data_IF_067240472374
#
_entry.id   IF_067240472374
#
_cell.length_a   1.000
_cell.length_b   1.000
_cell.length_c   1.000
_cell.angle_alpha   90.00
_cell.angle_beta   90.00
_cell.angle_gamma   90.00
#
_symmetry.space_group_name_H-M   'P 1'
#
loop_
_entity.id
_entity.type
_entity.pdbx_description
1 polymer ?
#
# COMPACT_ATOMS: atom_id res chain seq x y z
N UNK A 1 -9.42 -21.60 -75.30
CA UNK A 1 -8.72 -20.27 -74.77
C UNK A 1 -9.65 -20.05 -73.43
N UNK A 2 -9.32 -19.86 -72.20
CA UNK A 2 -9.20 -19.26 -71.22
C UNK A 2 -9.27 -17.73 -71.09
N UNK A 3 -10.67 -16.91 -70.54
CA UNK A 3 -10.69 -15.46 -70.09
C UNK A 3 -12.13 -15.68 -69.53
N UNK A 4 -11.78 -15.05 -67.53
CA UNK A 4 -11.25 -14.64 -66.96
C UNK A 4 -12.57 -14.15 -65.85
N UNK A 5 -11.81 -14.83 -64.61
CA UNK A 5 -12.76 -13.89 -63.47
C UNK A 5 -12.82 -12.59 -62.90
N UNK A 6 -13.87 -12.27 -62.71
CA UNK A 6 -14.14 -11.34 -61.15
C UNK A 6 -15.58 -10.25 -61.43
N UNK A 7 -16.19 -10.79 -60.38
CA UNK A 7 -16.57 -9.59 -59.50
C UNK A 7 -17.25 -10.34 -58.21
N UNK A 8 -16.42 -10.10 -56.75
CA UNK A 8 -16.89 -9.71 -55.70
C UNK A 8 -18.56 -10.06 -55.18
N UNK A 9 -18.39 -10.98 -53.98
CA UNK A 9 -19.43 -10.84 -52.96
C UNK A 9 -18.50 -11.37 -51.92
N UNK A 10 -18.03 -10.19 -51.08
CA UNK A 10 -18.58 -9.71 -49.83
C UNK A 10 -18.18 -11.01 -48.69
N UNK A 11 -16.75 -11.34 -48.24
CA UNK A 11 -16.52 -11.29 -46.83
C UNK A 11 -17.50 -10.66 -45.53
N UNK A 12 -18.52 -11.37 -45.31
CA UNK A 12 -19.05 -10.31 -44.23
C UNK A 12 -18.20 -11.51 -43.02
N UNK A 13 -17.16 -10.56 -42.27
CA UNK A 13 -16.67 -10.67 -40.79
C UNK A 13 -17.54 -10.37 -40.13
N UNK A 14 -18.08 -11.89 -39.10
CA UNK A 14 -18.79 -11.10 -38.13
C UNK A 14 -17.63 -10.82 -37.01
N UNK A 15 -17.90 -9.37 -36.78
CA UNK A 15 -17.32 -9.19 -35.50
C UNK A 15 -17.92 -9.40 -34.45
N UNK A 16 -17.33 -10.61 -33.59
CA UNK A 16 -17.91 -10.53 -32.36
C UNK A 16 -17.32 -9.74 -31.49
N UNK A 17 -18.32 -8.97 -31.20
CA UNK A 17 -17.62 -8.23 -29.63
C UNK A 17 -18.07 -9.08 -28.86
N UNK A 18 -16.95 -9.75 -28.14
CA UNK A 18 -16.76 -9.98 -26.72
C UNK A 18 -16.90 -8.97 -25.71
N UNK A 19 -17.50 -8.51 -25.73
CA UNK A 19 -17.73 -7.71 -24.54
C UNK A 19 -17.13 -7.92 -23.58
N UNK A 20 -15.71 -8.02 -23.11
CA UNK A 20 -15.15 -7.85 -22.18
C UNK A 20 -15.94 -6.59 -21.21
N UNK A 21 -16.49 -7.21 -20.26
CA UNK A 21 -16.58 -6.74 -18.97
C UNK A 21 -14.71 -6.33 -18.38
N UNK A 22 -14.36 -5.33 -18.53
CA UNK A 22 -13.20 -4.84 -18.29
C UNK A 22 -13.84 -4.77 -16.21
N UNK A 23 -13.18 -5.30 -15.65
CA UNK A 23 -13.50 -5.14 -14.50
C UNK A 23 -13.19 -3.41 -14.19
N UNK A 24 -13.92 -3.10 -13.72
CA UNK A 24 -14.06 -2.05 -12.57
C UNK A 24 -13.00 -2.20 -11.50
N UNK A 25 -12.24 -2.11 -11.91
CA UNK A 25 -10.89 -2.45 -10.30
C UNK A 25 -11.41 -1.27 -9.62
N UNK A 26 -12.34 -1.98 -8.23
CA UNK A 26 -13.00 -1.25 -7.65
C UNK A 26 -11.67 -0.31 -7.08
N UNK A 27 -11.62 1.06 -6.68
CA UNK A 27 -10.76 1.66 -5.87
C UNK A 27 -9.98 1.02 -4.67
N UNK A 28 -8.48 1.02 -4.45
CA UNK A 28 -8.47 0.65 -3.51
C UNK A 28 -7.90 1.97 -2.42
N UNK A 29 -7.39 1.74 -1.30
CA UNK A 29 -7.57 2.40 -0.52
C UNK A 29 -6.15 2.33 0.54
N UNK A 30 -5.22 3.43 0.32
CA UNK A 30 -3.81 2.70 1.02
C UNK A 30 -3.61 3.67 2.33
N UNK A 31 -2.91 3.44 3.07
CA UNK A 31 -3.12 4.44 4.90
C UNK A 31 -1.52 4.29 5.08
N UNK A 32 -0.75 5.14 5.14
CA UNK A 32 0.42 5.68 6.12
C UNK A 32 0.49 6.69 7.46
N UNK A 33 0.46 5.70 8.44
CA UNK A 33 0.78 6.09 9.44
C UNK A 33 1.98 7.07 10.65
N UNK A 34 1.73 7.86 10.86
CA UNK A 34 3.04 8.37 11.71
C UNK A 34 2.71 8.74 13.32
N UNK A 35 3.75 8.21 14.11
CA UNK A 35 4.01 8.60 15.00
C UNK A 35 4.72 9.64 15.53
N UNK A 36 4.79 10.62 15.44
CA UNK A 36 6.15 11.55 15.33
C UNK A 36 7.29 11.87 16.35
N UNK A 37 6.17 11.18 17.68
CA UNK A 37 7.33 11.20 18.90
C UNK A 37 7.74 9.99 19.49
N UNK A 38 7.99 8.90 18.48
CA UNK A 38 8.93 7.91 18.57
C UNK A 38 10.07 8.00 18.11
N UNK A 39 10.69 6.86 18.80
CA UNK A 39 12.41 6.91 18.80
C UNK A 39 13.16 8.61 18.75
N UNK A 40 13.16 8.97 20.28
CA UNK A 40 13.51 10.08 20.30
C UNK A 40 12.98 11.41 19.61
N UNK A 41 12.31 11.17 18.67
CA UNK A 41 11.41 12.21 18.17
C UNK A 41 11.72 12.35 16.54
N UNK A 42 12.63 11.09 16.16
CA UNK A 42 12.81 10.91 14.98
C UNK A 42 11.47 10.29 13.94
N UNK A 43 10.84 9.55 14.71
CA UNK A 43 9.27 9.49 14.10
C UNK A 43 9.29 7.88 13.91
N UNK A 44 8.19 7.45 13.42
CA UNK A 44 7.95 5.78 13.40
C UNK A 44 6.40 5.80 12.37
N UNK A 45 6.13 4.96 11.45
CA UNK A 45 5.71 5.16 10.30
C UNK A 45 5.30 3.55 10.30
N UNK A 46 3.53 3.51 10.03
CA UNK A 46 2.93 2.02 9.58
C UNK A 46 2.04 2.24 8.57
N UNK A 47 1.49 1.12 8.00
CA UNK A 47 0.98 1.12 6.51
C UNK A 47 -0.28 0.36 7.58
N UNK A 48 -1.19 0.47 6.12
CA UNK A 48 -2.19 -0.29 6.08
C UNK A 48 -2.87 -0.28 4.32
N UNK A 49 -4.19 -1.44 3.77
CA UNK A 49 -4.62 -1.34 2.63
C UNK A 49 -5.70 -1.74 2.79
N UNK A 50 -6.79 -1.44 1.74
CA UNK A 50 -8.16 -2.29 1.40
C UNK A 50 -7.86 -3.20 0.96
N UNK A 51 -8.20 -4.62 1.14
CA UNK A 51 -8.57 -5.92 0.80
C UNK A 51 -9.88 -6.38 -0.03
N UNK A 52 -11.05 -5.36 0.78
CA UNK A 52 -12.31 -5.77 0.17
C UNK A 52 -13.01 -4.70 0.83
N UNK A 53 -14.12 -4.77 0.33
CA UNK A 53 -15.15 -3.74 1.22
C UNK A 53 -15.06 -3.40 2.37
N UNK A 54 -14.35 -2.37 3.13
CA UNK A 54 -14.25 -2.25 4.16
C UNK A 54 -13.14 -3.52 5.24
N UNK A 55 -12.84 -3.90 4.40
CA UNK A 55 -11.93 -4.80 5.35
C UNK A 55 -10.41 -4.59 4.45
N UNK A 56 -9.46 -4.04 5.90
CA UNK A 56 -8.17 -3.59 5.86
C UNK A 56 -7.29 -4.95 6.43
N UNK A 57 -6.05 -5.33 5.66
CA UNK A 57 -4.99 -5.39 6.45
C UNK A 57 -3.99 -4.18 6.98
N UNK A 58 -3.18 -4.05 7.92
CA UNK A 58 -2.22 -3.07 8.62
C UNK A 58 -1.55 -3.55 9.56
N UNK A 59 -0.46 -3.01 9.78
CA UNK A 59 0.77 -3.27 10.13
C UNK A 59 2.08 -2.16 10.36
N UNK A 60 2.89 -2.92 11.29
CA UNK A 60 3.93 -2.07 11.22
C UNK A 60 5.62 -2.81 11.06
N UNK A 61 6.63 -2.00 11.09
CA UNK A 61 7.40 -3.05 11.70
C UNK A 61 8.29 -2.11 12.81
N UNK A 62 8.47 -2.72 13.83
CA UNK A 62 8.72 -2.12 14.87
C UNK A 62 10.33 -2.53 15.32
N UNK A 63 10.55 -1.77 15.99
CA UNK A 63 12.15 -2.28 16.79
C UNK A 63 12.04 -3.72 17.41
N UNK A 64 12.41 -4.29 18.09
CA UNK A 64 12.96 -5.65 19.18
C UNK A 64 12.05 -5.16 20.39
N UNK A 65 10.95 -5.51 20.92
CA UNK A 65 10.71 -5.75 22.15
C UNK A 65 9.23 -4.68 22.10
N UNK A 66 8.63 -3.99 20.95
CA UNK A 66 7.60 -3.36 20.91
C UNK A 66 6.27 -4.19 21.60
N UNK A 67 5.00 -3.21 22.14
CA UNK A 67 4.34 -3.99 22.74
C UNK A 67 3.56 -4.52 21.70
N UNK A 68 3.84 -4.61 20.35
CA UNK A 68 2.96 -5.57 18.89
C UNK A 68 3.84 -6.23 18.72
N UNK A 69 4.81 -6.66 18.71
CA UNK A 69 5.83 -7.82 18.07
C UNK A 69 5.18 -9.10 18.11
N UNK A 70 4.95 -9.51 17.31
CA UNK A 70 4.34 -10.66 16.45
C UNK A 70 5.14 -12.50 16.30
N UNK A 71 6.56 -11.07 15.45
CA UNK A 71 7.24 -11.71 15.21
C UNK A 71 8.88 -11.18 15.68
N UNK A 72 9.58 -12.24 15.42
CA UNK A 72 11.00 -11.40 16.09
C UNK A 72 11.72 -10.79 15.44
N UNK A 73 11.59 -10.25 14.29
CA UNK A 73 12.11 -8.88 13.37
C UNK A 73 11.60 -7.98 13.56
N UNK A 74 10.33 -8.20 14.55
CA UNK A 74 9.75 -6.63 15.26
C UNK A 74 8.19 -6.04 14.08
N UNK A 75 8.24 -7.26 13.03
CA UNK A 75 6.89 -7.12 11.86
C UNK A 75 5.72 -7.35 12.95
N UNK A 76 4.52 -7.00 12.63
CA UNK A 76 3.41 -7.45 13.27
C UNK A 76 2.20 -6.94 12.36
N UNK A 77 1.10 -7.60 11.99
CA UNK A 77 0.26 -7.11 11.10
C UNK A 77 -1.06 -8.00 11.34
N UNK A 78 -2.69 -6.92 11.09
CA UNK A 78 -3.55 -7.39 11.85
C UNK A 78 -4.61 -6.98 10.92
N UNK A 79 -6.11 -7.44 10.92
CA UNK A 79 -7.22 -7.12 9.67
C UNK A 79 -7.89 -6.87 10.27
N UNK A 80 -9.21 -5.82 9.57
CA UNK A 80 -10.05 -5.77 10.73
C UNK A 80 -10.81 -4.96 9.71
N UNK A 81 -11.67 -3.70 10.24
CA UNK A 81 -12.49 -2.51 9.34
C UNK A 81 -11.81 -1.78 9.74
N UNK A 82 -12.04 -0.40 8.49
CA UNK A 82 -11.78 0.73 8.74
C UNK A 82 -11.62 1.22 9.96
N UNK A 83 -12.64 1.28 10.65
CA UNK A 83 -12.91 1.59 12.17
C UNK A 83 -11.44 1.01 12.85
N UNK A 84 -11.90 -0.36 12.83
CA UNK A 84 -11.07 -0.87 13.95
C UNK A 84 -9.43 -1.00 13.22
N UNK A 85 -9.13 -0.41 11.94
CA UNK A 85 -7.56 -0.12 12.19
C UNK A 85 -7.20 1.44 11.87
N UNK A 86 -7.94 2.12 12.48
CA UNK A 86 -7.56 3.52 12.91
C UNK A 86 -7.79 3.34 14.24
N UNK A 87 -8.27 2.42 15.03
CA UNK A 87 -8.91 3.13 16.49
C UNK A 87 -7.39 1.97 17.08
N UNK A 88 -7.27 0.90 16.15
CA UNK A 88 -5.64 0.57 16.60
C UNK A 88 -4.26 1.48 16.73
N UNK A 89 -4.40 2.25 15.55
CA UNK A 89 -3.53 3.06 15.99
C UNK A 89 -3.39 3.98 16.20
N UNK A 90 -4.42 4.39 17.00
CA UNK A 90 -4.69 5.44 17.50
C UNK A 90 -4.15 5.45 19.30
N UNK A 91 -4.67 3.56 19.43
CA UNK A 91 -4.74 3.67 21.05
C UNK A 91 -2.58 2.65 21.11
N UNK A 92 -2.35 2.80 19.98
CA UNK A 92 -0.83 2.89 19.70
C UNK A 92 0.25 3.84 19.55
N UNK A 93 -0.95 4.98 19.90
CA UNK A 93 -0.54 6.37 19.94
C UNK A 93 0.46 7.31 18.72
N UNK A 94 -0.26 6.36 17.90
CA UNK A 94 0.03 7.24 16.31
C UNK A 94 -0.58 8.75 16.32
N UNK A 95 -0.34 9.50 15.65
CA UNK A 95 -0.35 10.93 15.85
C UNK A 95 -1.75 11.31 14.46
N UNK A 96 -1.05 10.99 13.26
CA UNK A 96 -1.45 11.49 12.16
C UNK A 96 -1.50 10.21 10.86
N UNK A 97 -2.43 10.28 9.78
CA UNK A 97 -2.25 9.40 8.45
C UNK A 97 -2.55 9.99 7.35
N UNK A 98 -2.02 9.86 6.35
CA UNK A 98 -2.85 9.80 5.38
C UNK A 98 -3.11 9.11 4.27
N UNK A 99 -4.30 9.28 3.34
CA UNK A 99 -4.87 8.31 2.69
C UNK A 99 -4.77 8.23 1.24
N UNK A 100 -4.29 7.37 0.14
CA UNK A 100 -3.73 7.58 -0.73
C UNK A 100 -5.07 6.75 -1.62
N UNK A 101 -5.38 7.14 -2.39
CA UNK A 101 -6.69 6.21 -3.29
C UNK A 101 -6.01 5.88 -4.72
N UNK A 102 -6.49 4.08 -4.67
CA UNK A 102 -5.18 3.16 -5.81
C UNK A 102 -6.47 3.27 -6.82
N UNK A 103 -6.04 3.26 -8.10
CA UNK A 103 -6.99 2.84 -9.18
C UNK A 103 -6.49 1.33 -9.65
N UNK A 104 -5.70 0.86 -9.20
CA UNK A 104 -5.84 -0.47 -9.54
C UNK A 104 -5.04 -1.18 -8.74
N UNK A 105 -5.23 -1.30 -7.41
CA UNK A 105 -4.57 -1.86 -6.62
C UNK A 105 -4.25 -3.42 -6.79
N UNK A 106 -3.21 -3.23 -5.95
CA UNK A 106 -2.48 -5.46 -5.87
C UNK A 106 -2.87 -5.62 -4.94
N UNK A 107 -3.61 -6.07 -4.63
CA UNK A 107 -3.97 -6.79 -3.39
C UNK A 107 -3.19 -7.95 -3.11
N UNK A 108 -2.53 -8.68 -3.96
CA UNK A 108 -1.76 -10.20 -4.12
C UNK A 108 -0.13 -9.57 -4.04
N UNK A 109 0.30 -8.89 -4.52
CA UNK A 109 1.38 -8.27 -4.54
C UNK A 109 1.92 -7.82 -3.30
N UNK A 110 1.02 -6.91 -2.96
CA UNK A 110 0.97 -6.56 -1.02
C UNK A 110 1.08 -7.52 -0.44
N UNK A 111 0.36 -8.77 -0.32
CA UNK A 111 0.23 -9.54 0.69
C UNK A 111 1.95 -10.78 0.43
N UNK A 112 2.15 -10.78 -0.85
CA UNK A 112 3.63 -11.21 -1.49
C UNK A 112 4.71 -10.60 -0.89
N UNK A 113 4.42 -9.02 -0.89
CA UNK A 113 5.39 -8.36 -0.67
C UNK A 113 5.63 -8.51 1.44
N UNK A 114 4.43 -8.61 2.17
CA UNK A 114 4.41 -8.94 3.56
C UNK A 114 5.09 -9.89 4.22
N UNK A 115 4.71 -11.18 3.06
CA UNK A 115 4.82 -12.86 3.19
C UNK A 115 6.76 -12.65 3.32
N UNK A 116 7.72 -11.81 1.96
CA UNK A 116 8.68 -11.50 1.80
C UNK A 116 9.30 -11.02 2.96
N UNK A 117 8.77 -9.77 3.68
CA UNK A 117 9.06 -9.00 4.50
C UNK A 117 9.37 -9.70 5.83
N UNK A 118 8.31 -10.56 6.02
CA UNK A 118 8.77 -11.57 7.63
C UNK A 118 9.30 -12.58 7.71
N UNK A 119 9.98 -12.84 6.52
CA UNK A 119 10.94 -13.70 6.61
C UNK A 119 12.34 -13.12 6.06
N UNK A 120 12.68 -11.90 6.52
CA UNK A 120 14.22 -11.33 6.39
C UNK A 120 14.45 -10.31 8.28
N UNK A 121 15.39 -10.37 7.98
CA UNK A 121 16.42 -9.97 9.72
C UNK A 121 16.09 -8.30 9.25
N UNK A 122 15.40 -7.74 10.36
CA UNK A 122 15.86 -6.44 10.74
C UNK A 122 17.02 -6.06 10.39
N UNK A 123 17.19 -5.11 9.67
CA UNK A 123 18.61 -4.09 9.53
C UNK A 123 18.22 -2.40 9.15
N UNK A 124 18.13 -1.86 10.11
CA UNK A 124 18.17 -0.26 10.91
C UNK A 124 18.64 0.75 9.13
N UNK A 125 19.31 0.28 8.18
CA UNK A 125 19.63 0.55 6.99
C UNK A 125 18.42 0.15 5.58
N UNK A 126 17.74 -1.00 5.99
CA UNK A 126 17.15 -1.56 4.72
C UNK A 126 16.07 -2.44 5.15
N UNK A 127 16.08 -2.08 6.12
CA UNK A 127 14.44 -2.93 6.69
C UNK A 127 13.92 -2.30 8.23
N UNK A 128 13.64 -0.96 7.65
CA UNK A 128 12.84 -0.13 8.78
C UNK A 128 11.58 -0.28 8.41
N UNK A 129 11.22 0.75 9.46
CA UNK A 129 9.67 1.08 9.49
C UNK A 129 9.13 2.09 7.74
N UNK A 130 10.02 2.78 7.57
CA UNK A 130 9.89 3.19 6.32
C UNK A 130 9.68 2.69 5.30
N UNK A 131 11.01 1.64 5.01
CA UNK A 131 11.01 0.75 3.66
C UNK A 131 9.86 -0.23 3.34
N UNK A 132 9.91 -0.96 4.70
CA UNK A 132 8.62 -1.83 4.51
C UNK A 132 7.36 -1.41 4.49
N UNK A 133 7.02 -0.47 4.84
CA UNK A 133 5.79 0.66 4.58
C UNK A 133 6.24 1.04 3.22
N UNK A 134 6.52 1.46 2.37
CA UNK A 134 6.85 2.08 1.20
C UNK A 134 7.18 0.76 0.39
N UNK A 135 7.37 -0.48 0.44
CA UNK A 135 7.62 -1.53 0.04
C UNK A 135 6.19 -2.06 0.07
N UNK A 136 5.15 -2.18 0.73
CA UNK A 136 3.97 -2.79 0.61
C UNK A 136 3.29 -1.85 0.01
N UNK A 137 3.08 -0.94 0.76
CA UNK A 137 1.81 0.50 -0.51
C UNK A 137 2.59 0.07 -1.66
N UNK A 138 3.79 0.63 -2.48
CA UNK A 138 4.30 0.58 -3.41
C UNK A 138 4.16 -0.98 -4.25
N UNK A 139 4.00 -1.95 -3.68
CA UNK A 139 3.34 -3.38 -4.34
C UNK A 139 1.90 -3.34 -4.28
N UNK A 140 1.24 -2.71 -3.29
CA UNK A 140 -0.27 -2.17 -3.69
C UNK A 140 -0.53 -1.52 -4.80
N UNK A 141 0.27 -1.11 -5.48
CA UNK A 141 0.32 0.43 -6.42
C UNK A 141 -0.66 1.87 -6.01
N UNK A 142 0.21 1.73 -4.17
CA UNK A 142 -0.04 3.44 -4.12
C UNK A 142 0.93 3.81 -4.30
N UNK A 143 0.78 5.17 -4.80
CA UNK A 143 1.70 6.00 -5.15
C UNK A 143 2.53 6.81 -3.82
N UNK A 144 3.46 6.72 -3.40
CA UNK A 144 4.72 7.09 -2.72
C UNK A 144 5.97 7.43 -3.00
N UNK A 145 6.39 8.48 -2.49
CA UNK A 145 7.82 8.69 -2.75
C UNK A 145 8.64 7.94 -2.10
N UNK A 146 9.96 7.41 -2.81
CA UNK A 146 10.99 6.23 -2.21
C UNK A 146 11.11 7.05 -1.04
N UNK A 147 11.39 6.14 -0.07
CA UNK A 147 12.26 6.68 1.32
C UNK A 147 13.85 7.32 0.98
N UNK A 148 13.90 8.30 1.50
CA UNK A 148 15.42 9.02 1.45
C UNK A 148 16.14 8.84 2.32
N UNK A 149 17.90 8.61 2.18
CA UNK A 149 18.49 8.87 3.58
C UNK A 149 18.39 7.55 4.75
N UNK A 150 18.10 6.66 4.22
CA UNK A 150 18.49 5.03 4.63
C UNK A 150 17.93 4.99 5.94
N UNK A 151 16.63 5.04 6.14
CA UNK A 151 15.59 5.12 7.37
C UNK A 151 15.77 6.00 8.39
N UNK A 152 16.48 6.35 8.72
CA UNK A 152 16.71 7.40 10.01
C UNK A 152 16.00 8.45 10.00
N UNK A 153 15.20 8.93 9.26
CA UNK A 153 14.02 10.05 9.66
C UNK A 153 12.76 9.48 8.95
N UNK A 154 11.96 8.66 9.50
CA UNK A 154 10.62 8.84 9.72
C UNK A 154 9.45 10.04 8.82
N UNK A 155 9.53 10.82 9.82
CA UNK A 155 8.70 11.58 9.97
C UNK A 155 9.39 13.01 8.46
N UNK A 156 10.44 13.06 8.38
CA UNK A 156 10.74 13.98 7.04
C UNK A 156 10.16 12.79 5.96
N UNK A 157 10.53 11.57 5.72
CA UNK A 157 9.62 11.14 4.36
C UNK A 157 8.11 11.03 4.72
N UNK A 158 7.34 10.89 5.47
CA UNK A 158 5.99 11.09 5.80
C UNK A 158 5.12 12.75 5.49
N UNK A 159 6.45 13.48 5.30
CA UNK A 159 5.80 15.44 5.10
C UNK A 159 6.36 14.96 3.86
N UNK A 160 6.75 14.12 3.09
CA UNK A 160 7.48 14.29 1.78
C UNK A 160 6.19 13.72 0.81
N UNK A 161 6.25 12.54 1.78
CA UNK A 161 4.36 11.80 1.19
C UNK A 161 3.08 12.69 1.29
N UNK A 162 3.02 13.82 2.30
CA UNK A 162 2.19 14.39 2.15
C UNK A 162 2.14 15.84 1.95
N UNK A 163 3.40 16.18 1.28
CA UNK A 163 2.92 17.34 0.28
C UNK A 163 2.86 17.01 -0.95
N UNK A 164 3.12 15.81 -1.63
CA UNK A 164 3.36 15.69 -3.00
C UNK A 164 1.71 15.01 -3.31
N UNK A 165 1.15 14.36 -2.73
CA UNK A 165 0.09 13.74 -3.11
C UNK A 165 -1.57 14.54 -2.90
N UNK A 166 -1.48 15.62 -2.49
CA UNK A 166 -2.11 16.38 -1.89
C UNK A 166 -3.52 15.71 -0.58
N UNK A 167 -2.21 14.99 -0.18
CA UNK A 167 -3.15 14.14 0.93
C UNK A 167 -2.78 14.56 2.27
N UNK A 168 -3.59 15.36 3.14
CA UNK A 168 -3.36 16.55 3.95
C UNK A 168 -3.44 15.24 5.18
N UNK A 169 -2.17 15.65 5.94
CA UNK A 169 -2.35 14.55 7.30
C UNK A 169 -3.76 14.95 7.79
N UNK A 170 -4.32 13.26 8.23
CA UNK A 170 -5.74 13.50 9.24
C UNK A 170 -5.51 13.16 10.57
N UNK A 171 -5.34 13.66 11.34
CA UNK A 171 -5.33 13.80 12.56
C UNK A 171 -6.26 12.05 12.94
N UNK A 172 -5.59 11.68 13.54
CA UNK A 172 -6.38 10.46 14.63
C UNK A 172 -6.83 11.08 15.76
N UNK A 173 -8.41 11.50 15.79
CA UNK A 173 -8.68 12.38 16.58
C UNK A 173 -8.48 11.95 18.18
N UNK A 174 -8.08 12.72 18.77
CA UNK A 174 -7.64 12.85 20.27
C UNK A 174 -9.29 12.47 20.88
#
# INVERSE_FOLDING_TARGET
>A
MFATINCTRLLMVVAILVSMCIPSYAQGEAYLFNKRRAAAGFGHVAWGYMRGADYYTYGSLDSEGSVMTSRPNGFWDRSGSHQIMIATFKNLGYDTYIKVIVDAPSVENAIQTEEAVINTNYNLFTNDCMEVAHNILSAYNAALPTPFLDGLFPNVWYDDAASDWQCKPIPLQT
#
